data_IF_871744314126
#
_entry.id   IF_871744314126
#
_cell.length_a   1.000
_cell.length_b   1.000
_cell.length_c   1.000
_cell.angle_alpha   90.00
_cell.angle_beta   90.00
_cell.angle_gamma   90.00
#
_symmetry.space_group_name_H-M   'P 1'
#
loop_
_entity.id
_entity.type
_entity.pdbx_description
1 polymer ?
#
# COMPACT_ATOMS: atom_id res chain seq x y z
N UNK A 1 -11.17 -6.96 -13.74
CA UNK A 1 -11.80 -5.05 -13.13
C UNK A 1 -10.52 -5.91 -11.78
N UNK A 2 -10.74 -5.00 -11.13
CA UNK A 2 -9.36 -5.19 -9.72
C UNK A 2 -10.06 -4.72 -8.66
N UNK A 3 -9.60 -5.11 -7.89
CA UNK A 3 -10.87 -4.94 -6.60
C UNK A 3 -9.76 -5.14 -5.05
N UNK A 4 -9.99 -4.15 -4.80
CA UNK A 4 -9.34 -3.75 -2.96
C UNK A 4 -10.13 -4.50 -2.23
N UNK A 5 -9.52 -5.15 -1.14
CA UNK A 5 -10.09 -5.59 -0.11
C UNK A 5 -9.10 -5.13 1.20
N UNK A 6 -9.86 -5.01 2.58
CA UNK A 6 -9.71 -4.36 3.61
C UNK A 6 -10.18 -4.96 4.59
N UNK A 7 -8.99 -6.05 5.48
CA UNK A 7 -9.31 -7.14 5.99
C UNK A 7 -9.32 -6.01 7.73
N UNK A 8 -9.06 -5.55 7.98
CA UNK A 8 -8.78 -4.56 9.40
C UNK A 8 -9.36 -3.27 8.98
N UNK A 9 -10.32 -2.72 9.43
CA UNK A 9 -10.65 -1.45 9.82
C UNK A 9 -9.88 -0.62 10.49
N UNK A 10 -9.70 0.65 10.32
CA UNK A 10 -8.65 1.70 11.99
C UNK A 10 -8.11 0.90 13.09
N UNK A 11 -7.66 -0.51 13.12
CA UNK A 11 -6.89 -1.01 13.77
C UNK A 11 -5.34 -1.61 13.38
N UNK A 12 -4.44 -0.47 13.77
CA UNK A 12 -3.05 -0.26 13.08
C UNK A 12 -2.38 -0.18 14.55
N UNK A 13 -1.00 -1.18 14.68
CA UNK A 13 0.22 -0.50 15.46
C UNK A 13 1.19 -0.26 15.33
N UNK A 14 1.38 0.45 13.68
CA UNK A 14 1.97 1.61 13.18
C UNK A 14 1.27 3.41 13.88
N UNK A 15 2.42 4.17 13.96
CA UNK A 15 2.07 5.71 14.41
C UNK A 15 2.09 6.44 13.03
N UNK A 16 1.74 6.36 11.89
CA UNK A 16 2.65 6.47 10.78
C UNK A 16 1.93 8.24 10.74
N UNK A 17 2.65 9.50 10.65
CA UNK A 17 1.90 10.73 11.04
C UNK A 17 1.17 11.03 9.29
N UNK A 18 1.28 10.64 8.00
CA UNK A 18 0.90 10.57 6.86
C UNK A 18 -0.69 9.35 6.96
N UNK A 19 -0.62 9.12 7.71
CA UNK A 19 -1.94 8.07 7.81
C UNK A 19 -3.30 8.62 7.57
N UNK A 20 -3.82 8.44 6.03
CA UNK A 20 -5.12 8.70 6.29
C UNK A 20 -6.19 8.22 7.28
N UNK A 21 -6.36 7.34 7.46
CA UNK A 21 -7.00 6.21 8.34
C UNK A 21 -7.04 6.67 9.12
N UNK A 22 -5.98 7.41 10.13
CA UNK A 22 -6.47 8.24 11.56
C UNK A 22 -7.32 9.47 11.57
N UNK A 23 -7.42 10.05 10.33
CA UNK A 23 -8.37 11.17 10.06
C UNK A 23 -9.78 11.35 9.80
N UNK A 24 -9.89 9.84 9.47
CA UNK A 24 -11.33 9.32 9.15
C UNK A 24 -11.64 9.10 10.38
N UNK A 25 -13.09 9.80 10.43
CA UNK A 25 -14.05 9.49 11.67
C UNK A 25 -14.05 8.26 11.96
N UNK A 26 -14.81 7.27 12.96
CA UNK A 26 -15.39 6.33 13.23
C UNK A 26 -15.94 5.56 11.81
N UNK A 27 -15.70 4.35 10.81
CA UNK A 27 -16.67 3.89 9.85
C UNK A 27 -17.28 2.75 10.40
N UNK A 28 -18.66 2.46 9.99
CA UNK A 28 -19.54 2.30 10.09
C UNK A 28 -19.74 0.52 9.78
N UNK A 29 -17.99 0.57 8.85
CA UNK A 29 -18.02 -1.10 8.56
C UNK A 29 -17.15 -2.32 9.34
N UNK A 30 -17.80 -2.23 10.40
CA UNK A 30 -16.96 -3.21 11.49
C UNK A 30 -15.61 -2.71 11.44
N UNK A 31 -15.21 -3.90 12.42
CA UNK A 31 -13.71 -3.82 12.87
C UNK A 31 -12.71 -4.83 11.62
N UNK A 32 -13.27 -5.61 11.21
CA UNK A 32 -12.67 -7.35 10.82
C UNK A 32 -13.37 -8.09 9.46
N UNK A 33 -12.72 -7.78 8.93
CA UNK A 33 -13.83 -9.06 7.49
C UNK A 33 -13.79 -10.11 8.07
N UNK A 34 -15.16 -10.64 7.91
CA UNK A 34 -15.32 -12.66 7.91
C UNK A 34 -14.97 -12.58 6.82
N UNK A 35 -14.17 -14.18 6.73
CA UNK A 35 -13.73 -14.82 5.85
C UNK A 35 -14.75 -15.21 5.07
N UNK A 36 -15.37 -15.62 5.51
CA UNK A 36 -17.44 -16.20 4.65
C UNK A 36 -17.52 -15.05 3.69
N UNK A 37 -17.32 -13.78 3.70
CA UNK A 37 -17.90 -12.58 2.66
C UNK A 37 -17.03 -12.77 1.57
N UNK A 38 -16.07 -13.63 1.26
CA UNK A 38 -14.73 -13.47 0.34
C UNK A 38 -15.49 -14.90 -0.46
N UNK A 39 -16.45 -14.99 -0.23
CA UNK A 39 -17.23 -16.13 -1.12
C UNK A 39 -17.56 -14.93 -2.51
N UNK A 40 -18.00 -13.96 -1.98
CA UNK A 40 -18.92 -12.62 -3.03
C UNK A 40 -17.32 -12.87 -4.32
N UNK A 41 -16.17 -12.74 -3.93
CA UNK A 41 -15.63 -12.40 -5.11
C UNK A 41 -15.39 -13.70 -6.23
N UNK A 42 -15.66 -14.81 -5.92
CA UNK A 42 -16.06 -16.28 -6.49
C UNK A 42 -16.55 -15.78 -8.10
N UNK A 43 -17.28 -14.76 -8.13
CA UNK A 43 -17.98 -14.99 -9.60
C UNK A 43 -17.76 -13.32 -10.22
N UNK A 44 -16.55 -12.34 -9.39
CA UNK A 44 -16.36 -11.73 -10.13
C UNK A 44 -15.11 -11.48 -11.28
N UNK A 45 -15.10 -10.84 -12.26
CA UNK A 45 -14.14 -10.96 -12.87
C UNK A 45 -13.02 -10.33 -13.07
N UNK A 46 -11.97 -10.92 -11.96
CA UNK A 46 -10.80 -10.04 -11.39
C UNK A 46 -9.59 -10.24 -12.21
N UNK A 47 -8.95 -8.93 -12.67
CA UNK A 47 -7.67 -9.23 -13.32
C UNK A 47 -6.43 -9.00 -12.04
N UNK A 48 -7.00 -8.47 -10.94
CA UNK A 48 -6.16 -8.47 -9.52
C UNK A 48 -6.76 -7.62 -8.33
N UNK A 49 -6.32 -8.48 -7.51
CA UNK A 49 -6.95 -7.99 -6.38
C UNK A 49 -5.38 -7.59 -5.44
N UNK A 50 -6.03 -6.17 -4.69
CA UNK A 50 -5.19 -5.28 -3.91
C UNK A 50 -5.48 -5.62 -2.18
N UNK A 51 -4.85 -6.06 -1.33
CA UNK A 51 -5.31 -6.21 0.20
C UNK A 51 -4.79 -5.18 1.02
N UNK A 52 -5.23 -4.64 1.30
CA UNK A 52 -4.71 -3.04 1.91
C UNK A 52 -5.36 -3.03 3.38
N UNK A 53 -5.29 -1.81 3.67
CA UNK A 53 -6.32 -1.10 4.93
C UNK A 53 -6.40 0.00 5.11
N UNK A 54 -7.89 -0.25 6.16
CA UNK A 54 -7.93 1.11 6.62
C UNK A 54 -6.90 0.91 8.03
N UNK A 55 -6.63 -0.47 8.53
CA UNK A 55 -5.43 -0.79 9.46
C UNK A 55 -4.51 -1.81 9.02
N UNK A 56 -3.94 -2.28 9.57
CA UNK A 56 -2.89 -3.65 9.11
C UNK A 56 -3.19 -4.35 9.14
N UNK A 57 -2.82 -5.18 7.73
CA UNK A 57 -3.62 -6.45 7.24
C UNK A 57 -3.30 -7.56 8.34
N UNK A 58 -2.52 -7.81 8.27
CA UNK A 58 -1.62 -8.94 9.25
C UNK A 58 -1.67 -8.81 10.87
N UNK A 59 -2.63 -8.28 11.16
CA UNK A 59 -3.30 -7.95 12.46
C UNK A 59 -4.76 -8.58 12.75
N UNK A 60 -5.04 -9.00 10.88
CA UNK A 60 -6.39 -10.10 10.85
C UNK A 60 -5.61 -11.49 11.49
N UNK A 61 -6.82 -12.35 12.73
CA UNK A 61 -6.05 -13.30 12.74
C UNK A 61 -5.92 -14.33 11.89
N UNK A 62 -6.92 -14.65 10.65
CA UNK A 62 -7.33 -15.19 9.65
C UNK A 62 -6.71 -14.44 8.51
N UNK A 63 -5.51 -13.74 8.56
CA UNK A 63 -4.79 -13.34 6.85
C UNK A 63 -4.72 -14.25 6.19
N UNK A 64 -3.75 -15.06 6.86
CA UNK A 64 -3.37 -16.62 5.96
C UNK A 64 -4.37 -17.17 4.70
N UNK A 65 -6.06 -17.33 5.32
CA UNK A 65 -7.07 -17.75 4.69
C UNK A 65 -7.84 -16.99 3.30
N UNK A 66 -7.60 -15.36 4.15
CA UNK A 66 -7.97 -14.12 2.89
C UNK A 66 -6.77 -14.20 1.76
N UNK A 67 -5.71 -14.34 2.12
CA UNK A 67 -4.45 -14.17 1.63
C UNK A 67 -5.18 -15.44 0.11
N UNK A 68 -4.91 -16.98 1.13
CA UNK A 68 -5.26 -18.29 -0.09
C UNK A 68 -6.58 -17.37 -1.01
N UNK A 69 -7.50 -16.58 -0.47
CA UNK A 69 -8.86 -17.22 -1.38
C UNK A 69 -8.56 -15.76 -2.63
N UNK A 70 -7.96 -15.16 -2.16
CA UNK A 70 -7.37 -14.26 -2.97
C UNK A 70 -6.75 -14.71 -4.30
N UNK A 71 -5.57 -15.64 -3.64
CA UNK A 71 -4.57 -15.47 -4.61
C UNK A 71 -5.34 -17.18 -5.80
N UNK A 72 -6.16 -17.58 -4.95
CA UNK A 72 -7.00 -18.53 -5.78
C UNK A 72 -7.80 -18.28 -6.67
N UNK A 73 -7.99 -16.78 -6.64
CA UNK A 73 -9.34 -15.93 -7.43
C UNK A 73 -8.32 -15.45 -8.89
N UNK A 74 -7.25 -14.36 -8.26
CA UNK A 74 -6.87 -13.64 -9.40
C UNK A 74 -5.26 -13.13 -8.33
N UNK A 75 -4.22 -12.69 -9.59
CA UNK A 75 -3.04 -12.07 -9.28
C UNK A 75 -3.44 -10.83 -7.99
N UNK A 76 -2.86 -11.52 -6.79
CA UNK A 76 -2.82 -10.73 -5.52
C UNK A 76 -1.41 -9.79 -4.96
N UNK A 77 -1.68 -9.03 -4.53
CA UNK A 77 -0.72 -8.01 -3.95
C UNK A 77 -1.47 -7.80 -2.22
N UNK A 78 -0.45 -7.51 -1.38
CA UNK A 78 -0.80 -7.10 0.08
C UNK A 78 0.55 -6.20 0.39
N UNK A 79 -0.57 -5.07 0.88
CA UNK A 79 0.12 -3.69 1.41
C UNK A 79 0.64 -3.98 2.75
N UNK A 80 1.25 -3.85 3.69
CA UNK A 80 1.50 -3.96 5.49
C UNK A 80 2.48 -3.20 5.58
N UNK A 81 2.62 -2.73 7.00
CA UNK A 81 3.86 -2.39 8.10
C UNK A 81 4.93 -3.22 8.29
N UNK A 82 4.89 -4.47 7.47
CA UNK A 82 5.80 -5.16 7.72
C UNK A 82 6.14 -6.39 9.36
N UNK A 83 5.37 -5.47 10.28
CA UNK A 83 6.02 -5.91 11.74
C UNK A 83 5.19 -7.69 12.04
N UNK A 84 4.56 -7.87 11.09
CA UNK A 84 3.60 -9.27 11.63
C UNK A 84 4.02 -10.27 10.45
N UNK A 85 4.68 -9.85 9.26
CA UNK A 85 4.75 -10.65 8.14
C UNK A 85 5.60 -11.79 8.18
N UNK A 86 6.16 -12.06 9.13
CA UNK A 86 7.26 -13.00 9.00
C UNK A 86 6.51 -14.46 10.21
N UNK A 87 5.61 -13.71 11.57
CA UNK A 87 5.03 -14.61 12.17
C UNK A 87 3.53 -14.97 11.83
N UNK A 88 2.89 -14.53 10.80
CA UNK A 88 1.91 -14.86 10.01
C UNK A 88 1.55 -14.92 8.75
N UNK A 89 2.29 -14.98 8.34
CA UNK A 89 2.45 -15.03 6.46
C UNK A 89 2.80 -16.44 6.21
N UNK A 90 1.58 -17.29 5.29
CA UNK A 90 1.41 -17.94 4.98
C UNK A 90 0.73 -18.13 3.25
N UNK A 91 1.79 -19.00 2.34
CA UNK A 91 1.30 -18.69 1.03
C UNK A 91 2.17 -17.89 0.56
N UNK A 92 2.42 -16.98 1.18
CA UNK A 92 3.43 -15.74 0.59
C UNK A 92 3.74 -15.47 -0.97
N UNK A 93 4.66 -16.97 -1.20
CA UNK A 93 5.14 -17.32 -1.91
C UNK A 93 4.25 -17.08 -3.62
N UNK A 94 3.13 -16.91 -3.48
CA UNK A 94 2.38 -17.09 -4.48
C UNK A 94 1.97 -15.43 -4.67
N UNK A 95 2.11 -14.60 -4.00
CA UNK A 95 1.90 -13.10 -4.28
C UNK A 95 2.45 -12.65 -5.78
N UNK A 96 1.45 -11.91 -6.43
CA UNK A 96 2.23 -11.03 -7.39
C UNK A 96 3.34 -9.65 -6.38
N UNK A 97 3.23 -9.29 -5.32
CA UNK A 97 4.07 -8.64 -4.42
C UNK A 97 3.44 -9.14 -3.13
N UNK A 98 4.55 -8.73 -2.32
CA UNK A 98 4.76 -8.18 -0.59
C UNK A 98 4.58 -6.43 -0.85
N UNK A 99 3.48 -5.85 -0.75
CA UNK A 99 4.09 -4.30 -0.44
C UNK A 99 4.67 -3.85 0.90
N UNK A 100 5.70 -3.33 0.99
CA UNK A 100 6.09 -3.47 2.11
C UNK A 100 6.33 -1.60 2.56
N UNK A 101 5.49 -1.53 3.56
CA UNK A 101 5.50 0.16 3.68
C UNK A 101 6.50 0.68 4.53
N UNK A 102 7.66 1.42 4.32
CA UNK A 102 9.01 2.20 4.27
C UNK A 102 8.77 3.59 4.11
N UNK A 103 8.92 4.31 5.44
CA UNK A 103 9.00 5.67 5.17
C UNK A 103 10.74 6.44 5.09
N UNK A 104 11.42 5.76 5.32
CA UNK A 104 12.64 5.71 4.99
C UNK A 104 13.59 4.34 5.20
N UNK A 105 15.00 4.52 4.35
CA UNK A 105 15.93 3.77 4.05
C UNK A 105 16.61 3.16 6.09
N UNK A 106 17.11 3.99 6.20
CA UNK A 106 17.54 4.31 7.98
C UNK A 106 16.55 3.56 8.80
N UNK A 107 16.94 2.41 9.59
CA UNK A 107 15.96 1.73 10.60
C UNK A 107 15.33 3.03 11.83
N UNK A 108 16.40 3.53 12.00
CA UNK A 108 16.50 4.57 13.37
C UNK A 108 14.85 5.30 12.68
N UNK A 109 15.49 6.18 11.52
CA UNK A 109 14.44 6.75 11.36
C UNK A 109 12.98 6.29 10.85
N UNK A 110 13.13 5.07 10.02
CA UNK A 110 11.73 5.05 9.87
C UNK A 110 11.00 3.99 11.15
N UNK A 111 11.17 3.93 12.26
CA UNK A 111 11.28 3.33 13.29
C UNK A 111 10.32 4.29 13.93
N UNK A 112 11.40 5.95 14.00
CA UNK A 112 11.10 7.11 14.71
C UNK A 112 9.32 7.63 13.86
N UNK A 113 9.58 7.29 12.34
CA UNK A 113 8.41 7.65 11.52
C UNK A 113 7.06 6.98 11.86
N UNK A 114 7.56 5.59 11.78
CA UNK A 114 5.97 4.55 11.79
C UNK A 114 5.65 3.82 12.76
N UNK A 115 6.62 3.96 14.08
CA UNK A 115 6.59 3.24 15.05
C UNK A 115 6.42 1.89 15.89
N UNK A 116 6.72 1.12 14.23
CA UNK A 116 7.22 -0.40 14.12
C UNK A 116 8.37 -0.49 13.77
N UNK A 117 8.56 -1.98 13.97
CA UNK A 117 9.67 -2.48 13.47
C UNK A 117 9.75 -3.66 13.03
N UNK A 118 10.27 -3.97 11.49
CA UNK A 118 10.88 -5.10 11.29
C UNK A 118 12.31 -5.69 10.13
N UNK A 119 13.24 -6.48 10.51
CA UNK A 119 13.90 -6.41 9.58
C UNK A 119 13.91 -6.97 8.24
N UNK A 120 14.09 -5.73 7.29
CA UNK A 120 13.87 -6.21 5.67
C UNK A 120 14.37 -7.72 5.17
N UNK A 121 15.48 -8.13 5.94
CA UNK A 121 16.71 -9.06 5.42
C UNK A 121 16.10 -10.42 6.14
N UNK A 122 14.48 -10.44 6.74
CA UNK A 122 13.88 -11.49 6.99
C UNK A 122 12.83 -11.58 6.07
N UNK A 123 12.23 -10.63 5.50
CA UNK A 123 11.20 -10.32 4.32
C UNK A 123 11.85 -10.96 3.40
N UNK A 124 13.36 -11.00 2.91
CA UNK A 124 14.05 -11.61 1.69
C UNK A 124 14.01 -13.44 1.61
N UNK A 125 13.63 -14.12 2.87
CA UNK A 125 13.63 -15.31 3.19
C UNK A 125 11.97 -15.89 2.87
N UNK A 126 11.35 -15.04 2.38
CA UNK A 126 9.94 -15.72 2.22
C UNK A 126 9.81 -15.81 0.79
N UNK A 127 11.05 -15.54 0.24
CA UNK A 127 10.64 -15.93 -1.44
C UNK A 127 9.30 -15.45 -2.08
N UNK A 128 9.06 -13.92 -1.92
CA UNK A 128 8.27 -13.12 -2.18
C UNK A 128 8.34 -12.42 -3.19
N UNK A 129 7.94 -11.66 -3.67
CA UNK A 129 8.65 -10.63 -4.63
C UNK A 129 8.38 -9.17 -3.87
N UNK A 130 9.32 -8.59 -3.10
CA UNK A 130 9.03 -7.18 -2.70
C UNK A 130 8.79 -5.98 -3.72
N UNK A 131 7.82 -5.46 -3.36
CA UNK A 131 7.47 -4.17 -3.56
C UNK A 131 7.49 -3.09 -2.90
N UNK A 132 8.37 -2.19 -2.51
CA UNK A 132 8.34 -1.03 -1.69
C UNK A 132 7.36 -0.10 -1.75
N UNK A 133 6.90 0.40 -0.98
CA UNK A 133 6.04 1.69 -0.69
C UNK A 133 6.62 2.78 0.16
N UNK A 134 6.79 4.11 -0.27
CA UNK A 134 7.21 5.31 0.04
C UNK A 134 5.98 6.48 0.52
N UNK A 135 5.66 7.36 1.56
CA UNK A 135 5.35 8.28 1.16
C UNK A 135 5.79 9.64 1.35
N UNK A 136 6.43 10.40 0.68
CA UNK A 136 7.24 11.61 1.14
C UNK A 136 6.78 12.65 1.44
N UNK A 137 7.78 12.94 2.68
CA UNK A 137 7.23 13.92 3.92
C UNK A 137 8.92 14.48 4.18
N UNK A 138 8.49 15.73 4.48
CA UNK A 138 9.83 16.00 5.74
C UNK A 138 10.02 15.21 6.88
N UNK A 139 11.08 15.36 7.14
CA UNK A 139 11.74 14.39 8.27
C UNK A 139 11.37 12.62 7.90
N UNK A 140 11.24 12.82 6.63
CA UNK A 140 11.30 11.13 6.14
C UNK A 140 12.46 11.56 4.24
N UNK A 141 11.48 10.54 3.43
CA UNK A 141 12.17 11.18 2.03
C UNK A 141 11.65 12.69 1.60
N UNK A 142 12.16 13.66 1.14
CA UNK A 142 11.87 15.04 1.21
C UNK A 142 12.39 15.73 0.29
N UNK A 143 13.57 15.13 -1.03
CA UNK A 143 14.06 15.47 -1.67
C UNK A 143 14.32 14.19 -3.01
N UNK A 144 15.28 14.91 -4.01
CA UNK A 144 15.47 14.16 -4.67
C UNK A 144 16.82 13.04 -4.41
N UNK A 145 17.30 13.63 -3.37
CA UNK A 145 19.04 12.59 -3.24
C UNK A 145 18.28 12.02 -2.17
N UNK A 146 17.77 12.19 -1.20
CA UNK A 146 17.13 11.36 -0.01
C UNK A 146 16.48 10.00 -1.16
N UNK A 147 15.59 10.06 -2.22
CA UNK A 147 15.12 9.30 -3.50
C UNK A 147 15.88 8.82 -3.91
N UNK A 148 16.91 8.92 -4.28
CA UNK A 148 17.65 8.39 -4.97
C UNK A 148 18.74 7.15 -4.37
N UNK A 149 18.99 7.59 -2.99
CA UNK A 149 19.43 6.81 -1.75
C UNK A 149 18.11 5.67 -1.45
N UNK A 150 17.24 5.78 -1.26
CA UNK A 150 15.81 5.55 -1.14
C UNK A 150 15.91 3.59 -2.41
N UNK A 151 16.19 4.72 -3.37
CA UNK A 151 15.94 3.54 -4.76
C UNK A 151 17.20 2.58 -4.58
N UNK A 152 18.26 3.19 -4.25
CA UNK A 152 19.50 2.17 -4.11
C UNK A 152 19.35 0.88 -3.23
N UNK A 153 18.79 1.56 -2.02
CA UNK A 153 18.72 0.42 -0.91
C UNK A 153 18.10 -0.64 -1.07
N UNK A 154 16.63 0.00 -1.66
CA UNK A 154 15.73 -0.91 -2.33
C UNK A 154 16.48 -1.89 -3.05
N UNK A 155 17.06 -1.60 -4.47
CA UNK A 155 17.39 -2.40 -5.08
C UNK A 155 18.41 -3.37 -4.71
N UNK A 156 19.75 -2.42 -3.80
CA UNK A 156 20.87 -3.31 -3.27
C UNK A 156 21.07 -4.34 -2.11
N UNK A 157 19.88 -3.73 -1.10
CA UNK A 157 20.09 -4.22 -0.32
C UNK A 157 18.60 -4.74 0.13
N UNK A 158 17.21 -4.58 -0.20
CA UNK A 158 16.34 -5.38 -0.46
C UNK A 158 15.99 -6.33 -1.29
N UNK A 159 16.66 -5.87 -2.25
CA UNK A 159 16.34 -6.84 -3.52
C UNK A 159 14.90 -6.58 -4.08
N UNK A 160 14.37 -5.05 -4.23
CA UNK A 160 12.91 -5.06 -4.25
C UNK A 160 12.89 -5.36 -6.11
N UNK A 161 11.55 -5.48 -6.14
CA UNK A 161 11.37 -5.56 -8.00
C UNK A 161 10.49 -4.12 -8.11
N UNK A 162 9.62 -3.89 -7.51
CA UNK A 162 9.12 -2.39 -7.59
C UNK A 162 9.30 -1.82 -6.34
N UNK A 163 9.11 0.00 -6.96
CA UNK A 163 8.93 1.10 -6.08
C UNK A 163 7.94 2.13 -6.07
N UNK A 164 6.62 1.78 -5.23
CA UNK A 164 5.91 3.49 -5.58
C UNK A 164 6.34 3.93 -4.57
N UNK A 165 6.25 5.48 -4.98
CA UNK A 165 6.18 6.78 -4.66
C UNK A 165 5.14 7.47 -4.04
N UNK A 166 4.79 7.73 -3.39
CA UNK A 166 3.53 8.44 -3.18
C UNK A 166 3.86 9.87 -2.18
N UNK A 167 2.95 10.88 -2.92
CA UNK A 167 2.53 11.57 -2.18
C UNK A 167 1.82 11.86 -1.07
N UNK A 168 1.78 12.69 0.39
CA UNK A 168 0.81 12.80 0.96
C UNK A 168 -0.56 13.16 0.56
N UNK A 169 -1.68 12.53 0.87
CA UNK A 169 -2.99 12.98 0.10
C UNK A 169 -3.26 14.40 0.47
N UNK A 170 -4.05 15.14 -0.28
CA UNK A 170 -4.76 16.40 0.20
C UNK A 170 -6.03 15.79 1.39
N UNK A 171 -5.69 15.99 2.71
CA UNK A 171 -6.08 16.07 3.63
C UNK A 171 -6.47 17.07 4.47
N UNK A 172 -7.59 17.84 5.01
CA UNK A 172 -7.19 18.53 6.16
C UNK A 172 -6.45 17.63 7.34
N UNK A 173 -4.89 17.15 7.33
CA UNK A 173 -3.92 16.99 8.28
C UNK A 173 -3.84 18.40 9.29
N UNK A 174 -3.42 17.74 10.87
CA UNK A 174 -2.99 18.96 11.96
C UNK A 174 -1.48 19.09 10.99
N UNK A 175 -1.82 20.85 11.37
CA UNK A 175 -0.95 21.57 11.30
C UNK A 175 0.27 21.11 10.94
N UNK A 176 0.84 20.74 12.32
CA UNK A 176 2.51 19.71 11.88
C UNK A 176 2.76 18.85 11.26
N UNK A 177 1.19 18.16 10.86
CA UNK A 177 1.39 17.05 9.69
C UNK A 177 1.78 18.05 8.39
N UNK A 178 1.00 18.56 7.72
CA UNK A 178 0.35 19.54 6.66
C UNK A 178 2.07 20.01 6.29
N UNK A 179 2.73 20.54 7.41
CA UNK A 179 4.23 21.65 7.16
C UNK A 179 4.88 20.27 6.70
N UNK A 180 4.94 18.77 6.71
CA UNK A 180 5.56 18.09 6.54
C UNK A 180 5.11 17.44 4.85
N UNK A 181 4.11 17.95 3.88
CA UNK A 181 3.69 18.13 2.88
C UNK A 181 5.41 18.24 1.93
N UNK A 182 5.32 17.35 0.81
CA UNK A 182 6.49 17.36 -0.35
C UNK A 182 5.93 16.97 -1.72
N UNK A 183 6.01 17.80 -2.65
CA UNK A 183 5.23 17.54 -4.30
C UNK A 183 6.30 16.41 -4.46
N UNK A 184 5.37 15.22 -5.03
CA UNK A 184 6.33 14.06 -5.79
C UNK A 184 6.56 15.05 -7.18
N UNK A 185 5.88 15.75 -7.96
CA UNK A 185 6.27 16.25 -9.16
C UNK A 185 7.46 17.25 -9.26
N UNK A 186 7.73 17.67 -8.02
CA UNK A 186 8.69 18.58 -7.64
C UNK A 186 10.05 18.05 -7.56
N UNK A 187 9.95 16.33 -6.86
CA UNK A 187 10.86 16.16 -6.39
C UNK A 187 11.71 14.91 -7.66
N UNK A 188 10.19 14.40 -8.61
CA UNK A 188 10.58 13.81 -10.22
C UNK A 188 11.38 14.97 -11.10
N UNK A 189 11.11 16.14 -11.01
CA UNK A 189 11.54 16.99 -12.11
C UNK A 189 12.81 17.14 -11.52
N UNK A 190 13.84 17.52 -10.36
CA UNK A 190 14.70 17.19 -9.39
C UNK A 190 15.62 15.73 -9.75
N UNK A 191 15.17 14.86 -9.92
CA UNK A 191 15.57 13.57 -10.31
C UNK A 191 16.29 13.63 -11.71
N UNK A 192 16.15 14.33 -12.87
CA UNK A 192 16.12 14.70 -14.17
C UNK A 192 16.22 13.45 -14.66
N UNK A 193 15.10 12.57 -15.00
CA UNK A 193 14.55 11.50 -15.45
C UNK A 193 13.98 11.87 -17.15
N UNK A 194 14.96 11.37 -18.08
CA UNK A 194 14.16 11.45 -19.41
C UNK A 194 13.41 10.30 -19.65
N UNK A 195 13.62 9.03 -19.59
CA UNK A 195 13.13 7.84 -20.20
C UNK A 195 12.23 7.59 -19.15
N UNK A 196 10.77 8.01 -19.25
CA UNK A 196 9.58 7.50 -18.12
C UNK A 196 8.62 7.75 -19.48
N UNK A 197 7.48 7.03 -19.03
CA UNK A 197 6.10 6.64 -19.24
C UNK A 197 5.65 6.84 -18.25
N UNK A 198 4.04 7.30 -18.71
CA UNK A 198 2.60 7.81 -17.86
C UNK A 198 1.64 6.39 -18.00
N UNK A 199 0.82 5.61 -16.81
CA UNK A 199 -0.29 5.08 -16.90
C UNK A 199 -1.43 6.20 -17.48
N UNK A 200 -2.72 5.40 -16.87
CA UNK A 200 -3.99 5.98 -17.62
C UNK A 200 -4.04 7.00 -16.20
N UNK A 201 -3.72 6.65 -15.02
CA UNK A 201 -3.68 7.49 -13.98
C UNK A 201 -2.41 8.49 -13.61
N UNK A 202 -2.09 8.69 -15.03
CA UNK A 202 -0.98 9.68 -15.01
C UNK A 202 0.12 9.46 -13.80
N UNK A 203 0.11 8.66 -13.48
CA UNK A 203 1.53 8.47 -12.46
C UNK A 203 2.91 8.44 -13.20
N UNK A 204 4.01 8.60 -12.98
CA UNK A 204 5.28 8.75 -13.95
C UNK A 204 6.35 7.11 -13.48
N UNK A 205 6.17 6.08 -14.82
CA UNK A 205 6.90 5.18 -14.75
C UNK A 205 7.86 5.06 -15.63
N UNK A 206 8.69 4.49 -14.62
CA UNK A 206 10.21 4.35 -15.35
C UNK A 206 11.16 3.21 -14.40
N UNK A 207 12.21 2.90 -15.07
CA UNK A 207 13.12 1.73 -14.16
C UNK A 207 14.65 2.67 -13.47
N UNK A 208 14.84 2.04 -12.56
CA UNK A 208 15.57 2.23 -11.82
C UNK A 208 16.90 0.56 -11.28
N UNK A 209 17.68 0.97 -12.32
CA UNK A 209 18.57 -0.49 -12.48
C UNK A 209 17.41 -1.56 -12.97
N UNK A 210 17.17 -2.67 -12.46
CA UNK A 210 16.25 -3.82 -12.06
C UNK A 210 15.00 -3.66 -11.48
N UNK A 211 15.04 -2.47 -11.11
CA UNK A 211 13.43 -2.52 -10.50
C UNK A 211 12.97 -1.59 -11.27
N UNK A 212 11.24 -1.85 -11.32
CA UNK A 212 10.37 -0.39 -11.65
C UNK A 212 10.11 0.62 -10.58
N UNK A 213 9.89 1.74 -11.06
CA UNK A 213 9.32 2.82 -9.94
C UNK A 213 8.36 3.10 -10.56
N UNK A 214 7.39 3.60 -10.02
CA UNK A 214 6.14 4.43 -10.01
C UNK A 214 6.11 5.41 -9.23
N UNK A 215 5.77 6.64 -9.49
CA UNK A 215 5.85 7.98 -8.90
C UNK A 215 4.00 8.14 -9.00
N UNK A 216 3.57 8.53 -8.09
CA UNK A 216 1.82 8.79 -7.85
C UNK A 216 2.19 10.23 -7.82
N UNK A 217 1.74 11.21 -8.91
CA UNK A 217 1.84 12.46 -9.30
C UNK A 217 0.70 12.95 -8.53
N UNK A 218 -0.34 12.34 -8.38
CA UNK A 218 -1.72 12.97 -7.93
C UNK A 218 -2.11 12.77 -6.47
N UNK A 219 -2.42 13.90 -6.00
CA UNK A 219 -2.84 12.91 -4.12
C UNK A 219 -3.98 12.96 -3.65
N UNK A 220 -5.04 12.58 -4.77
CA UNK A 220 -6.63 12.67 -4.55
C UNK A 220 -7.07 11.40 -3.92
N UNK A 221 -7.41 10.52 -3.46
CA UNK A 221 -7.85 9.53 -2.69
C UNK A 221 -9.15 9.22 -3.08
N UNK A 222 -9.73 10.22 -3.79
CA UNK A 222 -11.45 10.26 -4.30
C UNK A 222 -11.54 9.61 -5.64
N UNK A 223 -10.54 9.77 -6.51
CA UNK A 223 -10.67 9.27 -7.85
C UNK A 223 -10.40 7.66 -7.89
N UNK A 224 -11.08 6.76 -6.57
CA UNK A 224 -10.12 5.18 -7.00
C UNK A 224 -11.43 4.53 -7.42
N UNK A 225 -11.48 4.46 -8.90
CA UNK A 225 -12.50 3.98 -9.59
C UNK A 225 -12.58 2.30 -9.55
N UNK A 226 -11.91 2.00 -8.29
CA UNK A 226 -12.09 0.48 -7.98
C UNK A 226 -12.58 0.09 -7.40
N UNK A 227 -13.49 -1.02 -7.19
CA UNK A 227 -14.35 -1.81 -6.23
C UNK A 227 -13.70 -1.71 -5.09
N UNK A 228 -14.10 -1.71 -3.78
CA UNK A 228 -13.82 -1.94 -2.39
C UNK A 228 -13.81 -2.74 -1.49
N UNK A 229 -14.01 -3.82 -0.90
CA UNK A 229 -14.42 -5.47 -0.25
C UNK A 229 -14.38 -4.35 1.52
N UNK A 230 -14.87 -3.98 2.14
CA UNK A 230 -14.93 -3.39 3.65
C UNK A 230 -15.08 -4.25 4.58
N UNK A 231 -14.77 -4.44 5.48
CA UNK A 231 -15.07 -5.09 6.85
C UNK A 231 -16.19 -6.17 6.77
N UNK A 232 -17.19 -4.98 6.68
CA UNK A 232 -18.79 -5.46 6.73
C UNK A 232 -18.88 -6.82 5.54
N UNK A 233 -17.89 -6.85 4.72
CA UNK A 233 -18.00 -8.00 3.17
C UNK A 233 -18.96 -7.37 2.35
N UNK A 234 -19.48 -6.32 2.08
CA UNK A 234 -20.10 -5.48 1.70
C UNK A 234 -18.65 -5.07 0.26
N UNK A 235 -18.89 -4.68 -0.64
CA UNK A 235 -18.22 -3.92 -1.77
C UNK A 235 -19.02 -2.68 -2.25
N UNK A 236 -17.79 -1.35 -2.39
CA UNK A 236 -18.33 -0.16 -2.56
C UNK A 236 -18.06 0.43 -3.68
N UNK A 237 -17.93 1.55 -3.96
CA UNK A 237 -17.83 1.96 -5.06
C UNK A 237 -16.78 2.89 -4.60
N UNK A 238 -14.96 2.24 -5.44
CA UNK A 238 -14.02 3.08 -4.47
C UNK A 238 -14.04 3.23 -2.93
N UNK A 239 -13.57 4.44 -2.51
CA UNK A 239 -13.42 4.51 -0.90
C UNK A 239 -14.80 5.33 -0.84
N UNK A 240 -15.63 4.98 -1.19
CA UNK A 240 -17.17 5.90 -0.92
C UNK A 240 -18.06 5.09 0.43
N UNK A 241 -19.23 5.48 0.80
CA UNK A 241 -20.02 4.68 1.21
C UNK A 241 -21.34 4.60 0.15
N UNK A 242 -21.11 4.67 -1.00
CA UNK A 242 -21.92 3.87 -1.80
C UNK A 242 -21.53 2.89 -2.60
N UNK A 243 -22.65 1.37 -2.44
CA UNK A 243 -22.47 0.08 -2.84
C UNK A 243 -22.15 0.07 -4.43
N UNK A 244 -21.40 -0.82 -4.85
CA UNK A 244 -20.86 -1.67 -6.06
C UNK A 244 -21.90 -2.58 -6.34
N UNK A 245 -23.31 -1.91 -7.06
CA UNK A 245 -23.80 -2.44 -7.87
C UNK A 245 -23.04 -3.87 -9.23
N UNK A 246 -22.90 -4.71 -8.44
CA UNK A 246 -22.68 -5.62 -9.53
C UNK A 246 -24.22 -6.19 -10.08
N UNK A 247 -23.98 -6.03 -11.34
CA UNK A 247 -24.99 -7.03 -12.50
C UNK A 247 -25.19 -7.91 -12.69
N UNK A 248 -25.94 -8.17 -11.12
CA UNK A 248 -26.58 -9.91 -11.48
C UNK A 248 -27.69 -9.60 -10.64
N UNK A 249 -28.78 -9.35 -11.67
CA UNK A 249 -29.88 -9.99 -11.82
C UNK A 249 -30.27 -10.85 -12.60
#
# INVERSE_FOLDING_TARGET
MKLYIVPVENDCNATCPCCITKLKKETEFGDRLNVKHLEKIKDLDLDKIEITGGGEPFMHKRIAEIIASCIDKAPTQVYTNGSFVVQRGARLRKLLYLCLSRMHYDEKKNHKLMGVRYRVLDMKKLFTPIKMSVVLMKGGISDARELRRYFRWANDVVGAKAVVVRQMFDYEYPTDVQKRFVSSQKIFDDLCISDYTTNEQGNIIFRSKKMQVEIETRSCACETIYPVMRADGKIYKGWTNELYETDTD
#
